data_IF_135320417069
#
_entry.id   IF_135320417069
#
_cell.length_a   1.000
_cell.length_b   1.000
_cell.length_c   1.000
_cell.angle_alpha   90.00
_cell.angle_beta   90.00
_cell.angle_gamma   90.00
#
_symmetry.space_group_name_H-M   'P 1'
#
loop_
_entity.id
_entity.type
_entity.pdbx_description
1 polymer ?
#
# COMPACT_ATOMS: atom_id res chain seq x y z
N UNK A 1 -4.71 61.07 -45.05
CA UNK A 1 -3.73 60.95 -44.16
C UNK A 1 -4.57 60.24 -43.03
N UNK A 2 -5.53 61.18 -42.25
CA UNK A 2 -6.49 60.91 -41.26
C UNK A 2 -7.75 59.92 -40.89
N UNK A 3 -8.32 59.77 -42.29
CA UNK A 3 -8.92 58.84 -42.33
C UNK A 3 -8.13 57.16 -42.57
N UNK A 4 -7.25 57.46 -43.31
CA UNK A 4 -6.64 56.23 -43.16
C UNK A 4 -6.09 55.42 -41.90
N UNK A 5 -5.78 56.06 -41.11
CA UNK A 5 -5.47 56.29 -39.88
C UNK A 5 -6.51 55.55 -38.69
N UNK A 6 -7.74 56.54 -39.24
CA UNK A 6 -8.74 56.03 -38.36
C UNK A 6 -9.29 54.41 -38.47
N UNK A 7 -9.00 54.33 -39.69
CA UNK A 7 -9.85 52.79 -40.45
C UNK A 7 -8.69 52.03 -39.88
N UNK A 8 -7.73 52.25 -39.48
CA UNK A 8 -6.81 50.63 -38.98
C UNK A 8 -6.44 50.92 -37.51
N UNK A 9 -6.72 52.01 -37.11
CA UNK A 9 -7.11 51.89 -35.65
C UNK A 9 -8.20 51.51 -35.02
N UNK A 10 -9.29 51.17 -35.74
CA UNK A 10 -10.86 50.58 -35.90
C UNK A 10 -10.41 48.72 -35.91
N UNK A 11 -9.54 48.79 -37.05
CA UNK A 11 -9.33 47.22 -37.07
C UNK A 11 -8.27 46.86 -35.91
N UNK A 12 -7.24 47.42 -35.52
CA UNK A 12 -6.30 46.79 -34.45
C UNK A 12 -7.40 46.62 -33.08
N UNK A 13 -8.24 47.55 -33.00
CA UNK A 13 -9.65 47.46 -31.79
C UNK A 13 -9.63 46.13 -32.09
N UNK A 14 -10.38 46.00 -33.17
CA UNK A 14 -10.98 44.91 -33.88
C UNK A 14 -10.29 43.36 -33.48
N UNK A 15 -8.79 43.66 -33.76
CA UNK A 15 -8.14 42.74 -33.50
C UNK A 15 -7.66 41.99 -32.13
N UNK A 16 -7.68 43.23 -31.25
CA UNK A 16 -7.44 43.18 -29.97
C UNK A 16 -8.37 42.53 -28.94
N UNK A 17 -9.81 43.20 -29.59
CA UNK A 17 -11.27 42.29 -28.96
C UNK A 17 -10.99 40.87 -29.55
N UNK A 18 -10.54 40.09 -30.41
CA UNK A 18 -10.64 39.12 -30.45
C UNK A 18 -9.47 38.50 -29.76
N UNK A 19 -8.14 38.88 -29.81
CA UNK A 19 -7.24 38.54 -29.31
C UNK A 19 -7.55 37.80 -27.65
N UNK A 20 -8.18 39.01 -27.18
CA UNK A 20 -8.29 39.16 -25.55
C UNK A 20 -9.32 38.03 -25.63
N UNK A 21 -10.56 38.04 -26.22
CA UNK A 21 -11.76 36.27 -26.65
C UNK A 21 -10.84 34.86 -26.36
N UNK A 22 -9.90 35.07 -27.60
CA UNK A 22 -9.41 33.77 -27.72
C UNK A 22 -8.17 33.33 -26.16
N UNK A 23 -7.65 34.67 -25.97
CA UNK A 23 -6.73 33.92 -24.63
C UNK A 23 -7.51 33.53 -23.34
N UNK A 24 -8.56 34.13 -23.38
CA UNK A 24 -9.96 33.45 -22.06
C UNK A 24 -10.32 32.19 -22.89
N UNK A 25 -10.73 32.28 -23.76
CA UNK A 25 -10.93 30.56 -24.53
C UNK A 25 -10.09 29.58 -24.13
N UNK A 26 -8.92 30.01 -24.11
CA UNK A 26 -7.69 28.97 -24.03
C UNK A 26 -7.83 28.73 -22.81
N UNK A 27 -7.48 30.15 -21.85
CA UNK A 27 -7.44 29.88 -20.25
C UNK A 27 -8.05 29.04 -19.66
N UNK A 28 -9.69 29.02 -20.20
CA UNK A 28 -10.79 28.45 -19.57
C UNK A 28 -10.68 26.86 -20.05
N UNK A 29 -10.14 26.83 -21.78
CA UNK A 29 -9.81 25.00 -22.13
C UNK A 29 -8.32 24.56 -20.95
N UNK A 30 -7.46 25.25 -20.65
CA UNK A 30 -6.61 24.75 -19.88
C UNK A 30 -7.15 24.19 -18.33
N UNK A 31 -7.93 25.08 -18.18
CA UNK A 31 -8.60 24.96 -16.94
C UNK A 31 -9.72 23.94 -16.59
N UNK A 32 -10.28 23.70 -17.54
CA UNK A 32 -10.78 22.31 -17.71
C UNK A 32 -10.47 21.46 -17.90
N UNK A 33 -9.23 21.46 -19.09
CA UNK A 33 -8.87 19.96 -19.06
C UNK A 33 -7.73 19.66 -17.36
N UNK A 34 -7.15 20.73 -17.23
CA UNK A 34 -6.43 20.19 -15.93
C UNK A 34 -7.49 19.37 -14.99
N UNK A 35 -8.74 20.47 -14.56
CA UNK A 35 -9.95 19.68 -13.73
C UNK A 35 -9.84 18.29 -14.56
N UNK A 36 -10.18 17.81 -15.39
CA UNK A 36 -10.68 16.77 -16.46
C UNK A 36 -9.91 15.90 -15.95
N UNK A 37 -8.70 15.99 -15.60
CA UNK A 37 -7.02 15.30 -15.12
C UNK A 37 -6.93 15.25 -13.84
N UNK A 38 -6.94 16.12 -13.21
CA UNK A 38 -7.33 16.03 -11.95
C UNK A 38 -8.25 14.74 -11.51
N UNK A 39 -9.57 15.01 -11.75
CA UNK A 39 -10.34 14.20 -11.63
C UNK A 39 -10.20 12.82 -12.35
N UNK A 40 -9.53 12.13 -13.38
CA UNK A 40 -9.28 10.92 -13.70
C UNK A 40 -8.34 10.49 -13.21
N UNK A 41 -7.31 11.40 -12.52
CA UNK A 41 -6.32 10.56 -11.69
C UNK A 41 -6.76 10.23 -10.20
N UNK A 42 -7.40 11.00 -10.25
CA UNK A 42 -7.85 10.52 -8.64
C UNK A 42 -9.11 9.39 -8.68
N UNK A 43 -10.11 9.08 -9.82
CA UNK A 43 -10.60 7.99 -10.21
C UNK A 43 -10.14 7.24 -10.15
N UNK A 44 -8.55 6.87 -11.03
CA UNK A 44 -7.90 6.07 -11.10
C UNK A 44 -7.08 5.31 -9.84
N UNK A 45 -7.02 6.36 -9.05
CA UNK A 45 -6.01 6.01 -7.53
C UNK A 45 -7.47 5.73 -6.79
N UNK A 46 -8.78 6.38 -6.39
CA UNK A 46 -9.62 5.31 -6.07
C UNK A 46 -9.52 3.91 -6.40
N UNK A 47 -9.86 3.79 -7.55
CA UNK A 47 -9.77 2.28 -8.07
C UNK A 47 -8.89 1.75 -7.88
N UNK A 48 -7.53 2.07 -7.71
CA UNK A 48 -6.09 1.40 -7.40
C UNK A 48 -5.92 0.66 -5.78
N UNK A 49 -6.67 1.53 -5.09
CA UNK A 49 -6.57 1.73 -3.63
C UNK A 49 -7.77 1.30 -2.86
N UNK A 50 -8.56 0.80 -4.01
CA UNK A 50 -10.03 -0.17 -3.56
C UNK A 50 -9.81 -0.85 -4.45
N UNK A 51 -9.72 -1.87 -5.39
CA UNK A 51 -10.13 -3.03 -6.08
C UNK A 51 -11.53 -3.91 -5.87
N UNK A 52 -12.02 -4.16 -6.86
CA UNK A 52 -12.96 -5.27 -6.67
C UNK A 52 -12.55 -6.29 -6.44
N UNK A 53 -12.89 -7.02 -5.33
CA UNK A 53 -12.11 -8.34 -4.61
C UNK A 53 -13.52 -9.10 -5.25
N UNK A 54 -12.85 -10.54 -6.10
CA UNK A 54 -13.97 -11.73 -6.15
C UNK A 54 -12.95 -12.61 -5.16
N UNK A 55 -13.08 -13.04 -4.17
CA UNK A 55 -12.63 -13.80 -3.25
C UNK A 55 -13.26 -14.70 -3.10
N UNK A 56 -13.01 -15.94 -2.66
CA UNK A 56 -13.66 -17.80 -2.80
C UNK A 56 -13.44 -17.65 -1.27
N UNK A 57 -14.45 -17.40 -0.43
CA UNK A 57 -15.13 -17.37 0.89
C UNK A 57 -13.68 -18.89 1.37
N UNK A 58 -13.23 -18.38 2.03
CA UNK A 58 -12.45 -19.50 3.58
C UNK A 58 -13.18 -19.76 4.38
N UNK A 59 -13.40 -21.20 4.88
CA UNK A 59 -13.97 -21.28 5.88
C UNK A 59 -13.08 -21.47 7.23
N UNK A 60 -13.45 -21.80 8.54
CA UNK A 60 -12.77 -21.67 9.72
C UNK A 60 -12.05 -22.42 9.93
N UNK A 61 -12.25 -23.60 9.34
CA UNK A 61 -11.58 -25.07 9.36
C UNK A 61 -9.85 -24.85 8.31
N UNK A 62 -10.77 -24.65 6.71
CA UNK A 62 -9.29 -24.59 5.71
C UNK A 62 -8.61 -23.26 6.66
N UNK A 63 -8.69 -22.08 7.18
CA UNK A 63 -8.00 -21.24 7.68
C UNK A 63 -7.43 -22.14 8.92
N UNK A 64 -7.94 -22.94 10.15
CA UNK A 64 -7.19 -23.53 10.88
C UNK A 64 -6.10 -24.52 10.40
N UNK A 65 -6.32 -25.03 9.29
CA UNK A 65 -5.26 -25.99 8.60
C UNK A 65 -4.30 -25.18 8.00
N UNK A 66 -4.15 -24.20 7.58
CA UNK A 66 -3.05 -23.22 6.58
C UNK A 66 -2.60 -22.21 8.04
N UNK A 67 -3.23 -22.21 8.96
CA UNK A 67 -2.58 -21.34 10.28
C UNK A 67 -1.60 -22.40 10.62
N UNK A 68 -2.12 -24.09 11.34
CA UNK A 68 -1.55 -24.85 11.40
C UNK A 68 -0.26 -25.12 10.59
N UNK A 69 -0.22 -25.16 9.63
CA UNK A 69 0.92 -25.44 8.50
C UNK A 69 2.01 -25.13 8.61
N UNK A 70 1.58 -23.52 8.56
CA UNK A 70 2.53 -22.62 8.66
C UNK A 70 3.33 -22.21 10.10
N UNK A 71 2.34 -22.74 10.93
CA UNK A 71 3.31 -22.44 12.25
C UNK A 71 3.83 -23.75 12.51
N UNK A 72 3.58 -24.78 12.26
CA UNK A 72 4.99 -25.89 11.87
C UNK A 72 6.30 -25.42 11.14
N UNK A 73 5.58 -24.73 9.72
CA UNK A 73 6.72 -24.28 8.91
C UNK A 73 7.97 -23.00 9.68
N UNK A 74 7.32 -22.20 10.62
CA UNK A 74 7.70 -21.38 11.36
C UNK A 74 8.95 -22.23 12.69
N UNK A 75 7.94 -23.42 13.19
CA UNK A 75 8.61 -23.94 14.48
C UNK A 75 9.87 -24.64 13.77
N UNK A 76 9.92 -25.54 12.68
CA UNK A 76 10.85 -26.02 11.93
C UNK A 76 12.15 -25.11 11.82
N UNK A 77 11.56 -24.15 11.08
CA UNK A 77 12.87 -23.29 11.03
C UNK A 77 13.21 -22.71 12.46
N UNK A 78 12.98 -22.64 13.80
CA UNK A 78 13.35 -22.08 14.68
C UNK A 78 13.62 -23.03 15.74
N UNK A 79 13.91 -24.52 15.03
CA UNK A 79 14.28 -25.22 15.92
C UNK A 79 15.87 -25.84 14.75
N UNK A 80 15.83 -25.18 14.01
CA UNK A 80 16.67 -25.54 12.62
C UNK A 80 18.05 -25.14 13.29
N UNK A 81 18.99 -25.94 13.83
CA UNK A 81 20.84 -26.10 14.56
C UNK A 81 21.46 -25.03 13.31
N UNK A 82 21.25 -25.36 11.93
CA UNK A 82 21.86 -24.89 11.09
C UNK A 82 21.49 -23.54 10.31
N UNK A 83 20.80 -22.69 11.03
CA UNK A 83 20.60 -21.38 10.96
C UNK A 83 21.74 -20.48 11.24
N UNK A 84 21.86 -19.35 10.47
CA UNK A 84 23.02 -18.14 10.51
C UNK A 84 22.87 -17.49 11.50
N UNK A 85 23.56 -15.95 12.42
CA UNK A 85 23.31 -15.11 12.62
C UNK A 85 24.34 -14.59 12.19
N UNK A 86 23.93 -13.02 12.56
CA UNK A 86 24.65 -12.06 12.40
C UNK A 86 25.73 -11.78 13.69
N UNK A 87 25.31 -12.82 14.74
CA UNK A 87 25.58 -11.75 16.07
C UNK A 87 25.25 -10.56 16.40
N UNK A 88 24.61 -9.99 16.22
CA UNK A 88 24.16 -8.37 16.32
C UNK A 88 23.12 -8.08 16.66
N UNK A 89 23.09 -7.68 17.94
CA UNK A 89 21.78 -7.43 18.98
C UNK A 89 21.24 -5.67 18.71
N UNK A 90 19.81 -5.47 17.47
CA UNK A 90 19.80 -3.93 17.24
C UNK A 90 18.57 -3.71 18.30
N UNK A 91 18.62 -2.83 18.97
CA UNK A 91 16.95 -2.73 20.11
C UNK A 91 16.76 -3.77 20.40
N UNK A 92 17.53 -5.01 20.74
CA UNK A 92 17.31 -6.22 21.54
C UNK A 92 16.47 -6.80 20.53
N UNK A 93 16.61 -6.66 19.47
CA UNK A 93 16.24 -7.75 18.16
C UNK A 93 17.23 -8.85 17.93
N UNK A 94 17.57 -9.60 17.35
CA UNK A 94 18.87 -10.38 16.79
C UNK A 94 17.73 -11.40 15.56
N UNK A 95 18.70 -11.68 14.97
CA UNK A 95 18.49 -12.32 13.57
C UNK A 95 19.00 -13.57 13.55
N UNK A 96 18.22 -14.61 12.97
CA UNK A 96 18.58 -16.09 12.49
C UNK A 96 18.18 -15.91 11.22
N UNK A 97 19.14 -16.70 10.22
CA UNK A 97 18.69 -16.78 8.65
C UNK A 97 19.55 -18.19 8.11
N UNK A 98 18.92 -18.22 7.30
CA UNK A 98 19.44 -19.73 6.66
C UNK A 98 19.05 -19.04 4.89
N UNK A 99 20.10 -19.08 3.98
CA UNK A 99 20.09 -19.63 2.70
C UNK A 99 19.84 -21.09 1.73
N UNK A 100 18.77 -20.57 1.05
CA UNK A 100 18.78 -22.22 0.13
C UNK A 100 18.45 -21.39 -1.08
N UNK A 101 19.07 -22.43 -2.24
CA UNK A 101 19.46 -22.40 -3.33
C UNK A 101 18.45 -21.19 -4.16
N UNK A 102 17.32 -21.67 -3.73
CA UNK A 102 15.96 -20.26 -4.28
C UNK A 102 15.48 -19.10 -3.35
N UNK A 103 15.83 -19.40 -2.31
CA UNK A 103 15.13 -18.69 -1.33
C UNK A 103 16.07 -17.75 -0.11
N UNK A 104 15.77 -17.00 0.80
CA UNK A 104 16.43 -16.66 1.85
C UNK A 104 14.73 -16.95 3.05
N UNK A 105 15.64 -17.83 4.10
CA UNK A 105 14.69 -17.76 4.70
C UNK A 105 15.72 -16.85 6.83
N UNK A 106 14.48 -16.05 7.23
CA UNK A 106 15.06 -15.54 7.92
C UNK A 106 14.03 -15.29 9.55
N UNK A 107 14.17 -15.11 10.27
CA UNK A 107 13.98 -14.90 11.32
C UNK A 107 14.21 -13.87 12.33
N UNK A 108 13.72 -12.84 12.86
CA UNK A 108 13.71 -11.87 14.26
C UNK A 108 12.81 -12.09 15.27
N UNK A 109 14.00 -12.08 16.78
CA UNK A 109 13.31 -11.95 17.74
C UNK A 109 13.22 -11.26 18.49
N UNK A 110 12.95 -10.62 19.29
CA UNK A 110 12.79 -9.84 20.54
C UNK A 110 12.75 -10.35 21.82
N UNK A 111 13.25 -10.05 23.20
CA UNK A 111 12.38 -10.50 24.11
C UNK A 111 12.09 -8.99 25.26
N UNK A 112 10.68 -9.00 25.58
CA UNK A 112 10.18 -8.17 25.79
C UNK A 112 9.93 -8.24 27.56
N UNK A 113 10.69 -7.76 28.32
CA UNK A 113 11.63 -8.15 29.51
C UNK A 113 9.83 -7.12 30.64
N UNK A 114 9.69 -7.84 31.68
CA UNK A 114 8.24 -7.44 32.15
C UNK A 114 7.11 -7.89 31.82
N UNK A 115 7.02 -8.05 30.07
CA UNK A 115 5.89 -8.06 29.78
C UNK A 115 5.48 -9.84 29.95
N UNK A 116 4.25 -10.36 30.02
CA UNK A 116 3.23 -11.60 29.83
C UNK A 116 3.21 -11.58 28.32
N UNK A 117 3.72 -12.93 28.10
CA UNK A 117 3.63 -13.49 26.78
C UNK A 117 1.73 -13.14 26.28
N UNK A 118 0.71 -13.02 27.08
CA UNK A 118 -0.66 -12.58 26.39
C UNK A 118 -0.45 -11.36 26.42
N UNK A 119 0.12 -10.24 27.24
CA UNK A 119 0.37 -9.06 26.78
C UNK A 119 1.04 -8.92 25.49
N UNK A 120 2.28 -9.10 25.19
CA UNK A 120 2.33 -9.37 23.35
C UNK A 120 1.90 -9.55 22.42
N UNK A 121 1.12 -10.96 22.88
CA UNK A 121 0.65 -11.78 21.75
C UNK A 121 -0.51 -10.64 21.25
N UNK A 122 -1.62 -10.57 22.55
CA UNK A 122 -2.53 -9.40 22.24
C UNK A 122 -2.43 -7.91 21.52
N UNK A 123 -0.78 -7.43 22.40
CA UNK A 123 -0.78 -6.71 21.56
C UNK A 123 -0.57 -6.80 20.00
N UNK A 124 0.31 -7.69 19.89
CA UNK A 124 0.85 -7.72 18.15
C UNK A 124 -0.40 -7.85 17.40
N UNK A 125 -1.62 -9.08 17.72
CA UNK A 125 -2.62 -9.01 17.14
C UNK A 125 -3.61 -7.55 17.36
N UNK A 126 -3.75 -6.92 18.06
CA UNK A 126 -4.52 -5.44 18.27
C UNK A 126 -3.88 -4.78 16.61
N UNK A 127 -2.59 -4.83 16.61
CA UNK A 127 -1.68 -3.83 15.50
C UNK A 127 -1.74 -4.31 13.91
N UNK A 128 -1.74 -6.01 14.27
CA UNK A 128 -1.77 -6.62 12.76
C UNK A 128 -3.40 -7.12 12.15
N UNK A 129 -4.28 -6.78 13.17
CA UNK A 129 -5.67 -7.23 12.88
C UNK A 129 -6.49 -6.02 12.26
N UNK A 130 -6.19 -4.64 12.40
CA UNK A 130 -6.52 -3.60 11.96
C UNK A 130 -5.70 -3.08 10.84
N UNK A 131 -6.00 -3.02 9.65
CA UNK A 131 -5.58 -2.69 7.77
C UNK A 131 -4.45 -0.78 8.29
N UNK A 132 -5.06 -0.44 8.92
CA UNK A 132 -4.93 0.94 9.21
C UNK A 132 -3.53 1.23 10.06
N UNK A 133 -3.44 -0.18 11.24
CA UNK A 133 -2.58 0.17 12.48
C UNK A 133 -1.57 -0.53 11.24
N UNK A 134 -1.77 -1.65 10.86
CA UNK A 134 -0.39 -2.75 9.94
C UNK A 134 0.22 -1.48 8.85
N UNK A 135 -0.81 -0.69 8.45
CA UNK A 135 -0.04 0.16 6.87
C UNK A 135 0.98 0.92 7.41
N UNK A 136 0.80 1.24 8.74
CA UNK A 136 1.64 2.45 9.10
C UNK A 136 2.92 1.90 9.96
N UNK A 137 3.26 0.45 10.16
CA UNK A 137 4.50 -0.17 10.15
C UNK A 137 5.53 0.00 8.33
N UNK A 138 4.60 0.11 7.58
CA UNK A 138 5.41 0.06 6.57
C UNK A 138 5.96 1.15 6.26
N UNK A 139 7.76 1.00 5.47
CA UNK A 139 8.16 2.47 4.88
C UNK A 139 7.54 3.01 4.35
N UNK A 140 7.62 4.89 4.64
CA UNK A 140 7.18 5.50 3.51
C UNK A 140 7.18 5.72 1.75
N UNK A 141 8.47 4.57 1.52
CA UNK A 141 8.81 4.30 0.23
C UNK A 141 7.75 3.06 -0.53
N UNK A 142 6.78 2.23 0.69
CA UNK A 142 6.12 1.26 0.45
C UNK A 142 4.53 2.12 0.58
N UNK A 143 3.99 1.83 0.03
CA UNK A 143 2.65 2.28 -0.05
C UNK A 143 1.20 1.03 -0.36
N UNK A 144 1.30 0.17 1.20
CA UNK A 144 0.54 -1.06 1.40
C UNK A 144 -0.98 -0.43 1.53
N UNK A 145 -1.96 -1.02 0.49
CA UNK A 145 -3.51 -0.95 0.61
C UNK A 145 -3.98 -2.45 0.69
N UNK A 146 -4.57 -2.12 2.08
CA UNK A 146 -5.08 -3.35 3.37
C UNK A 146 -6.82 -3.48 2.81
N UNK A 147 -6.92 -4.55 2.38
CA UNK A 147 -8.40 -5.00 2.14
C UNK A 147 -9.09 -6.33 3.18
N UNK A 148 -9.83 -5.50 4.05
CA UNK A 148 -10.56 -7.29 4.79
C UNK A 148 -11.21 -7.84 3.92
N UNK A 149 -10.97 -8.65 3.48
CA UNK A 149 -12.00 -9.64 3.04
C UNK A 149 -13.26 -10.86 3.69
N UNK A 150 -12.57 -10.73 4.68
CA UNK A 150 -13.32 -11.78 6.03
C UNK A 150 -13.15 -11.60 7.22
N UNK A 151 -14.06 -11.48 8.04
CA UNK A 151 -14.08 -12.16 9.37
C UNK A 151 -14.54 -13.29 9.83
N UNK A 152 -13.72 -14.31 10.39
CA UNK A 152 -13.86 -15.87 10.35
C UNK A 152 -14.73 -15.82 12.53
N UNK A 153 -13.58 -14.90 12.74
CA UNK A 153 -13.99 -14.61 14.22
C UNK A 153 -13.19 -14.05 15.10
N UNK A 154 -12.96 -13.66 16.48
CA UNK A 154 -12.27 -12.82 16.81
C UNK A 154 -10.83 -13.22 16.58
N UNK A 155 -10.44 -13.23 16.16
CA UNK A 155 -8.97 -14.34 16.35
C UNK A 155 -8.07 -14.55 14.79
N UNK A 156 -9.22 -14.23 13.90
CA UNK A 156 -9.55 -14.78 12.21
C UNK A 156 -9.74 -13.72 11.64
N UNK A 157 -8.95 -13.25 10.82
CA UNK A 157 -8.85 -12.18 9.76
C UNK A 157 -8.22 -12.27 8.36
N UNK A 158 -9.11 -12.51 7.34
CA UNK A 158 -8.33 -12.69 6.21
C UNK A 158 -8.24 -10.98 5.45
N UNK A 159 -7.09 -10.95 4.80
CA UNK A 159 -6.58 -9.90 4.20
C UNK A 159 -6.39 -9.93 2.70
N UNK A 160 -6.48 -9.42 1.69
CA UNK A 160 -6.08 -8.79 0.33
C UNK A 160 -5.15 -7.86 0.54
N UNK A 161 -3.98 -7.64 0.17
CA UNK A 161 -3.27 -6.40 0.34
C UNK A 161 -2.32 -6.09 -1.07
N UNK A 162 -2.02 -5.01 -1.49
CA UNK A 162 -1.02 -4.43 -2.66
C UNK A 162 -0.28 -3.80 -1.60
N UNK A 163 1.04 -3.77 -2.44
CA UNK A 163 2.65 -3.61 -2.13
C UNK A 163 2.96 -2.14 -3.13
N UNK A 164 2.57 -1.17 -2.86
CA UNK A 164 2.96 -0.25 -4.31
C UNK A 164 4.74 -0.08 -3.90
N UNK A 165 5.69 0.52 -4.63
CA UNK A 165 6.96 0.77 -4.35
C UNK A 165 7.21 1.47 -5.43
N UNK A 166 7.78 2.72 -4.92
CA UNK A 166 7.89 4.56 -5.87
C UNK A 166 8.54 3.63 -7.08
N UNK A 167 9.22 2.85 -7.50
CA UNK A 167 10.10 2.32 -8.56
C UNK A 167 9.95 1.30 -9.11
N UNK A 168 9.28 0.42 -9.47
CA UNK A 168 8.89 -0.77 -9.89
C UNK A 168 7.64 -1.20 -10.00
N UNK A 169 7.43 -1.87 -11.13
CA UNK A 169 5.98 -2.77 -11.11
C UNK A 169 5.99 -3.88 -10.18
N UNK A 170 4.94 -3.71 -9.54
CA UNK A 170 4.21 -4.82 -8.43
C UNK A 170 4.09 -6.46 -8.35
N UNK A 171 4.79 -6.98 -7.65
CA UNK A 171 4.16 -8.29 -7.28
C UNK A 171 3.19 -8.52 -6.70
N UNK A 172 1.86 -8.78 -6.41
CA UNK A 172 0.09 -8.52 -6.18
C UNK A 172 0.76 -9.87 -4.84
N UNK A 173 0.57 -9.72 -4.07
CA UNK A 173 0.76 -10.55 -2.75
C UNK A 173 -0.74 -11.14 -1.62
N UNK A 174 -1.53 -11.76 -1.97
CA UNK A 174 -2.47 -12.47 -0.99
C UNK A 174 -1.59 -13.13 0.75
N UNK A 175 -2.42 -12.59 1.76
CA UNK A 175 -1.59 -13.00 2.86
C UNK A 175 -2.99 -13.17 3.77
N UNK A 176 -2.92 -14.38 4.31
CA UNK A 176 -3.51 -14.97 5.65
C UNK A 176 -3.04 -14.88 6.94
N UNK A 177 -3.52 -13.73 7.58
CA UNK A 177 -3.05 -14.04 9.09
C UNK A 177 -4.03 -14.47 10.47
N UNK A 178 -3.54 -15.37 10.93
CA UNK A 178 -4.22 -15.79 11.86
C UNK A 178 -3.25 -15.76 13.02
N UNK A 179 -3.86 -14.74 14.25
CA UNK A 179 -2.54 -14.88 15.30
C UNK A 179 -3.56 -15.57 16.73
N UNK A 180 -2.44 -16.54 17.21
CA UNK A 180 -3.23 -17.72 18.32
C UNK A 180 -3.89 -17.16 19.46
#
# INVERSE_FOLDING_TARGET
>A
MRSALAKENAELKRLGTVHSAMEKQVEQLAAALNKANATANLAHELRRANPTLVVNPLTLEQCSEIARLAYREVMTFRENKACFSTGMKVFGWRDRHKVYPDKLMFSLEKVFEGRTMEEVSQGTWEILSQPEVIACMYPRAMKPHFHVTQHLDENTVIYYHTLERESTDIPKRISIKKVN
#
